data_IF_174098262418
#
_entry.id   IF_174098262418
#
_cell.length_a   1.000
_cell.length_b   1.000
_cell.length_c   1.000
_cell.angle_alpha   90.00
_cell.angle_beta   90.00
_cell.angle_gamma   90.00
#
_symmetry.space_group_name_H-M   'P 1'
#
loop_
_entity.id
_entity.type
_entity.pdbx_description
1 polymer ?
#
# COMPACT_ATOMS: atom_id res chain seq x y z
N UNK A 1 -4.29 11.01 9.73
CA UNK A 1 -3.32 12.21 9.78
C UNK A 1 -1.47 12.42 10.05
N UNK A 2 -1.31 11.29 10.48
CA UNK A 2 0.43 11.61 10.66
C UNK A 2 0.73 11.38 9.13
N UNK A 3 0.45 10.79 8.52
CA UNK A 3 1.27 10.81 6.78
C UNK A 3 1.13 12.20 6.42
N UNK A 4 -0.04 12.81 6.22
CA UNK A 4 0.22 14.08 5.42
C UNK A 4 1.14 15.07 6.26
N UNK A 5 1.20 15.11 7.74
CA UNK A 5 1.83 15.57 8.30
C UNK A 5 3.63 15.78 8.07
N UNK A 6 4.00 14.02 8.19
CA UNK A 6 5.18 13.84 7.92
C UNK A 6 5.94 14.06 6.50
N UNK A 7 5.06 14.16 5.46
CA UNK A 7 5.11 14.49 3.70
C UNK A 7 5.40 16.01 4.00
N UNK A 8 4.77 16.68 4.71
CA UNK A 8 4.88 18.41 5.12
C UNK A 8 6.21 18.39 5.67
N UNK A 9 6.87 17.63 6.99
CA UNK A 9 7.95 17.71 7.05
C UNK A 9 8.94 17.18 6.34
N UNK A 10 8.76 16.75 6.04
CA UNK A 10 10.13 16.21 4.95
C UNK A 10 10.51 16.76 3.62
N UNK A 11 9.29 17.77 3.64
CA UNK A 11 9.53 18.56 2.16
C UNK A 11 8.89 18.02 1.07
N UNK A 12 8.32 17.23 0.91
CA UNK A 12 7.92 15.87 -0.23
C UNK A 12 7.42 16.92 -1.16
N UNK A 13 7.87 16.36 -2.37
CA UNK A 13 6.69 17.50 -3.78
C UNK A 13 5.11 17.01 -3.76
N UNK A 14 4.38 17.66 -4.39
CA UNK A 14 3.01 17.31 -4.60
C UNK A 14 2.89 16.43 -5.78
N UNK A 15 1.53 16.01 -5.52
CA UNK A 15 1.70 14.35 -6.21
C UNK A 15 1.84 15.22 -7.86
N UNK A 16 1.00 16.59 -8.51
CA UNK A 16 1.13 16.80 -9.68
C UNK A 16 2.45 16.75 -9.92
N UNK A 17 3.44 17.68 -9.10
CA UNK A 17 4.68 18.14 -9.04
C UNK A 17 5.80 15.85 -9.61
N UNK A 18 5.39 15.60 -8.93
CA UNK A 18 5.87 13.99 -9.52
C UNK A 18 5.35 13.73 -10.11
N UNK A 19 4.09 13.24 -10.69
CA UNK A 19 3.33 12.97 -11.88
C UNK A 19 4.13 13.34 -13.36
N UNK A 20 3.69 15.29 -13.35
CA UNK A 20 4.80 16.02 -14.03
C UNK A 20 6.05 15.05 -14.75
N UNK A 21 6.38 15.26 -13.28
CA UNK A 21 8.54 14.49 -13.49
C UNK A 21 8.46 13.35 -14.15
N UNK A 22 7.50 12.26 -13.87
CA UNK A 22 7.15 11.08 -14.73
C UNK A 22 6.43 10.90 -15.66
N UNK A 23 5.91 12.10 -16.61
CA UNK A 23 5.13 12.49 -17.90
C UNK A 23 4.05 11.82 -17.70
N UNK A 24 3.35 11.87 -16.36
CA UNK A 24 1.85 11.26 -16.14
C UNK A 24 0.99 12.60 -16.29
N UNK A 25 0.19 11.90 -16.96
CA UNK A 25 -0.86 13.41 -16.91
C UNK A 25 -1.58 13.62 -15.13
N UNK A 26 -1.80 14.38 -14.34
CA UNK A 26 -1.76 14.96 -12.84
C UNK A 26 -3.15 14.60 -12.99
N UNK A 27 -3.81 14.00 -11.38
CA UNK A 27 -5.11 14.03 -11.20
C UNK A 27 -6.02 15.10 -11.13
N UNK A 28 -6.82 15.34 -11.61
CA UNK A 28 -8.13 16.56 -11.88
C UNK A 28 -8.62 16.73 -10.15
N UNK A 29 -8.69 17.79 -9.57
CA UNK A 29 -9.18 18.49 -8.87
C UNK A 29 -10.89 16.96 -8.36
N UNK A 30 -10.88 17.19 -9.86
CA UNK A 30 -12.83 16.08 -9.88
C UNK A 30 -12.27 14.52 -9.34
N UNK A 31 -11.15 14.42 -9.48
CA UNK A 31 -10.37 13.00 -9.06
C UNK A 31 -10.31 12.74 -8.29
N UNK A 32 -10.10 13.39 -7.00
CA UNK A 32 -9.64 13.77 -5.71
C UNK A 32 -10.35 13.99 -5.01
N UNK A 33 -10.82 12.33 -4.42
CA UNK A 33 -11.67 11.99 -3.68
C UNK A 33 -11.41 11.30 -2.15
N UNK A 34 -11.88 11.45 -1.16
CA UNK A 34 -11.86 11.01 0.35
C UNK A 34 -13.15 9.97 0.52
N UNK A 35 -13.27 9.44 1.25
CA UNK A 35 -13.85 8.20 1.86
C UNK A 35 -14.22 8.77 3.12
N UNK A 36 -15.60 9.22 3.23
CA UNK A 36 -16.22 9.83 4.47
C UNK A 36 -17.18 9.09 5.16
N UNK A 37 -17.21 8.92 6.62
CA UNK A 37 -18.34 7.58 7.35
C UNK A 37 -19.37 8.85 7.16
N UNK A 38 -20.70 7.66 6.76
CA UNK A 38 -22.00 8.23 7.63
C UNK A 38 -22.58 7.79 8.54
N UNK A 39 -22.11 9.42 9.35
CA UNK A 39 -22.61 9.24 11.12
C UNK A 39 -23.85 8.18 11.80
N UNK A 40 -24.79 7.67 10.98
CA UNK A 40 -25.79 6.92 11.44
C UNK A 40 -25.88 5.79 11.06
N UNK A 41 -25.21 5.15 10.90
CA UNK A 41 -25.39 3.30 10.16
C UNK A 41 -23.49 2.95 10.33
N UNK A 42 -24.01 1.60 11.02
CA UNK A 42 -22.27 0.99 11.40
C UNK A 42 -21.84 0.29 10.47
N UNK A 43 -20.88 0.71 10.12
CA UNK A 43 -19.97 0.19 8.75
C UNK A 43 -20.12 0.81 7.38
N UNK A 44 -21.04 1.81 7.24
CA UNK A 44 -21.14 2.36 5.80
C UNK A 44 -20.77 3.62 5.86
N UNK A 45 -20.21 4.06 4.73
CA UNK A 45 -19.36 5.20 4.17
C UNK A 45 -19.88 5.81 2.34
N UNK A 46 -18.89 6.81 2.46
CA UNK A 46 -19.55 7.47 0.97
C UNK A 46 -17.71 8.06 -0.14
N UNK A 47 -17.67 7.80 -0.77
CA UNK A 47 -16.82 8.68 -1.56
C UNK A 47 -16.93 10.08 -1.65
N UNK A 48 -16.19 11.20 -1.21
CA UNK A 48 -16.66 12.31 -2.02
C UNK A 48 -15.58 13.27 -2.52
N UNK A 49 -16.01 14.11 -2.96
CA UNK A 49 -14.86 15.14 -4.03
C UNK A 49 -14.67 15.53 -2.59
N UNK A 50 -12.68 15.99 -2.53
CA UNK A 50 -12.18 17.13 -1.51
C UNK A 50 -13.04 18.51 -2.21
N UNK A 51 -13.24 18.84 -3.45
CA UNK A 51 -13.73 20.12 -3.78
C UNK A 51 -14.99 20.55 -3.29
N UNK A 52 -15.89 19.06 -2.72
CA UNK A 52 -17.30 19.70 -1.92
C UNK A 52 -17.22 19.06 -0.40
N UNK A 53 -16.22 18.60 0.10
CA UNK A 53 -15.49 19.26 1.47
C UNK A 53 -15.78 20.38 2.05
N UNK A 54 -16.11 21.10 3.00
CA UNK A 54 -16.38 22.60 3.21
C UNK A 54 -17.37 23.33 2.67
N UNK A 55 -17.97 23.18 1.80
CA UNK A 55 -18.64 23.81 1.05
C UNK A 55 -19.88 24.21 1.70
N UNK A 56 -20.41 24.39 3.01
CA UNK A 56 -21.35 24.71 3.75
C UNK A 56 -20.86 25.84 4.78
N UNK A 57 -19.51 26.23 4.60
CA UNK A 57 -18.77 27.49 5.51
C UNK A 57 -18.49 27.63 6.57
N UNK A 58 -17.58 26.95 7.16
CA UNK A 58 -16.44 27.35 8.43
C UNK A 58 -15.27 27.57 8.59
N UNK A 59 -14.58 26.95 6.53
CA UNK A 59 -12.99 26.84 6.48
C UNK A 59 -12.95 27.11 4.99
N UNK A 60 -11.98 27.47 4.92
CA UNK A 60 -11.40 27.61 3.10
C UNK A 60 -11.83 26.27 2.77
N UNK A 61 -12.09 26.31 1.90
CA UNK A 61 -12.68 25.50 0.53
C UNK A 61 -11.41 24.17 0.69
N UNK A 62 -11.49 22.51 1.23
CA UNK A 62 -10.50 22.16 1.40
C UNK A 62 -9.56 22.09 -0.18
N UNK A 63 -10.65 21.90 -1.29
CA UNK A 63 -10.17 21.45 -2.68
C UNK A 63 -9.23 22.88 -2.93
N UNK A 64 -9.41 23.74 -2.88
CA UNK A 64 -8.76 25.07 -3.34
C UNK A 64 -6.76 24.91 -2.82
N UNK A 65 -6.97 24.23 -1.57
CA UNK A 65 -5.54 23.94 -0.87
C UNK A 65 -5.12 22.69 -2.00
N UNK A 66 -5.85 21.66 -2.33
CA UNK A 66 -5.32 20.21 -2.89
C UNK A 66 -5.44 20.55 -4.85
N UNK A 67 -5.68 21.95 -5.07
CA UNK A 67 -5.75 22.60 -6.61
C UNK A 67 -4.63 22.09 -7.56
N UNK A 68 -3.41 22.34 -6.88
CA UNK A 68 -2.04 22.39 -7.46
C UNK A 68 -1.20 21.44 -6.62
N UNK A 69 -1.69 21.36 -5.40
CA UNK A 69 -0.68 21.25 -4.22
C UNK A 69 -0.81 20.06 -3.92
N UNK A 70 -1.07 18.89 -3.78
CA UNK A 70 -1.91 17.69 -3.27
C UNK A 70 -0.63 17.34 -2.53
N UNK A 71 -0.66 17.14 -1.06
CA UNK A 71 0.18 16.34 -0.42
C UNK A 71 0.64 14.71 -1.09
N UNK A 72 1.67 14.41 -1.12
CA UNK A 72 1.79 13.77 -2.46
C UNK A 72 1.34 12.07 -2.22
N UNK A 73 1.18 12.04 -0.55
CA UNK A 73 0.17 10.12 0.38
C UNK A 73 -0.86 10.58 -0.35
N UNK A 74 -1.64 11.44 -0.01
CA UNK A 74 -3.22 11.41 -0.25
C UNK A 74 -3.23 11.73 -1.53
N UNK A 75 -2.57 12.26 -3.03
CA UNK A 75 -2.72 11.83 -3.96
C UNK A 75 -2.21 10.58 -4.46
N UNK A 76 -1.42 9.83 -3.73
CA UNK A 76 -1.18 8.69 -4.77
C UNK A 76 -2.66 6.99 -4.20
N UNK A 77 -3.02 8.02 -2.83
CA UNK A 77 -4.60 6.99 -2.39
C UNK A 77 -5.36 7.40 -3.23
N UNK A 78 -5.86 8.98 -3.45
CA UNK A 78 -7.06 8.95 -4.51
C UNK A 78 -6.37 8.77 -5.85
N UNK A 79 -5.45 8.36 -6.40
CA UNK A 79 -4.94 7.34 -7.78
C UNK A 79 -5.26 5.79 -7.31
N UNK A 80 -4.65 5.16 -6.43
CA UNK A 80 -5.10 3.94 -6.29
C UNK A 80 -6.38 3.83 -5.84
N UNK A 81 -7.39 4.20 -5.91
CA UNK A 81 -9.05 4.28 -5.51
C UNK A 81 -9.65 4.45 -7.28
N UNK A 82 -9.23 4.75 -7.86
CA UNK A 82 -9.97 4.97 -9.06
C UNK A 82 -10.64 3.95 -9.68
N UNK A 83 -10.10 2.56 -9.44
CA UNK A 83 -11.14 1.87 -10.09
C UNK A 83 -12.27 1.18 -9.54
N UNK A 84 -12.20 1.35 -8.13
CA UNK A 84 -13.61 1.07 -7.35
C UNK A 84 -14.76 2.51 -7.47
N UNK A 85 -13.83 3.43 -7.59
CA UNK A 85 -14.84 4.70 -8.10
C UNK A 85 -15.69 4.52 -9.66
N UNK A 86 -14.97 3.48 -10.05
CA UNK A 86 -15.90 2.99 -11.76
C UNK A 86 -16.92 2.02 -10.96
N UNK A 87 -17.25 1.58 -10.11
CA UNK A 87 -18.44 0.76 -9.91
C UNK A 87 -18.57 1.32 -8.53
N UNK A 88 -18.55 2.13 -7.82
CA UNK A 88 -18.95 3.08 -6.35
C UNK A 88 -18.67 4.11 -6.74
N UNK A 89 -20.55 4.64 -7.64
CA UNK A 89 -20.31 6.16 -7.72
C UNK A 89 -20.17 7.26 -6.80
N UNK A 90 -19.62 8.47 -6.72
CA UNK A 90 -19.16 9.49 -5.64
C UNK A 90 -20.61 9.94 -5.37
N UNK A 91 -20.60 10.02 -4.01
CA UNK A 91 -21.89 10.60 -3.51
C UNK A 91 -22.85 9.06 -2.70
N UNK A 92 -22.63 8.24 -3.71
CA UNK A 92 -23.31 6.76 -3.03
C UNK A 92 -22.74 6.14 -1.29
N UNK A 93 -23.50 5.78 -0.75
CA UNK A 93 -23.77 4.98 0.36
C UNK A 93 -23.33 3.65 0.23
N UNK A 94 -22.30 3.19 0.88
CA UNK A 94 -21.42 1.63 0.24
C UNK A 94 -21.28 1.31 1.98
N UNK A 95 -21.72 -0.13 2.06
CA UNK A 95 -21.59 -0.85 2.97
C UNK A 95 -20.01 -1.53 2.81
N UNK A 96 -19.38 -1.72 4.28
CA UNK A 96 -18.35 -2.17 4.24
C UNK A 96 -18.32 -3.68 3.66
N UNK A 97 -19.05 -4.58 3.60
CA UNK A 97 -19.46 -5.99 3.24
C UNK A 97 -19.24 -6.12 1.58
N UNK A 98 -19.58 -4.61 1.20
CA UNK A 98 -19.79 -4.49 -0.33
C UNK A 98 -18.44 -4.67 -0.66
N UNK A 99 -17.29 -3.85 0.08
CA UNK A 99 -16.00 -3.28 0.03
C UNK A 99 -15.13 -4.20 0.51
N UNK A 100 -15.34 -5.05 0.99
CA UNK A 100 -14.31 -6.74 2.02
C UNK A 100 -14.66 -7.96 1.31
N UNK A 101 -15.98 -7.66 0.74
CA UNK A 101 -16.58 -9.07 0.38
C UNK A 101 -17.42 -10.08 1.25
N UNK A 102 -18.10 -10.67 1.09
CA UNK A 102 -18.94 -11.09 1.94
C UNK A 102 -17.98 -12.85 2.02
N UNK A 103 -18.05 -13.66 3.28
CA UNK A 103 -17.98 -14.82 3.15
C UNK A 103 -18.11 -16.18 1.82
N UNK A 104 -19.72 -15.33 1.07
CA UNK A 104 -19.84 -16.25 0.09
C UNK A 104 -19.19 -15.52 -1.16
N UNK A 105 -19.36 -14.03 -1.59
CA UNK A 105 -18.37 -13.53 -2.59
C UNK A 105 -16.92 -13.72 -2.83
N UNK A 106 -16.02 -14.22 -1.21
CA UNK A 106 -14.97 -13.84 -1.18
C UNK A 106 -14.01 -12.87 -1.64
N UNK A 107 -14.38 -11.66 -2.61
CA UNK A 107 -13.66 -10.71 -2.88
C UNK A 107 -14.72 -9.35 -3.56
N UNK A 108 -14.66 -8.23 -2.43
CA UNK A 108 -15.22 -6.90 -2.70
C UNK A 108 -15.05 -6.44 -3.28
N UNK A 109 -15.56 -4.77 -3.78
CA UNK A 109 -15.02 -3.58 -5.12
C UNK A 109 -13.64 -3.07 -4.25
N UNK A 110 -13.24 -3.20 -3.36
CA UNK A 110 -11.85 -2.83 -2.37
C UNK A 110 -11.29 -3.49 -2.88
N UNK A 111 -11.15 -4.58 -3.29
CA UNK A 111 -9.83 -5.72 -4.20
C UNK A 111 -9.10 -4.80 -4.99
N UNK A 112 -10.33 -4.01 -6.27
CA UNK A 112 -9.67 -3.43 -7.01
C UNK A 112 -8.85 -2.11 -6.84
N UNK A 113 -8.75 -1.95 -5.36
CA UNK A 113 -7.86 -0.90 -5.71
C UNK A 113 -6.60 -1.73 -5.61
N UNK A 114 -5.48 -0.66 -6.36
CA UNK A 114 -3.74 -1.09 -7.15
C UNK A 114 -3.07 0.01 -6.70
N UNK A 115 -1.95 -0.04 -6.65
CA UNK A 115 -1.48 1.27 -7.46
C UNK A 115 -1.68 1.65 -8.79
N UNK A 116 -1.58 2.98 -8.93
CA UNK A 116 -1.46 3.61 -10.24
C UNK A 116 -0.22 3.99 -10.73
N UNK A 117 -0.33 5.06 -11.84
CA UNK A 117 0.89 4.90 -12.61
C UNK A 117 2.08 5.92 -11.33
N UNK A 118 1.80 6.81 -10.82
CA UNK A 118 2.46 7.33 -9.99
C UNK A 118 3.06 6.63 -8.76
N UNK A 119 2.67 6.09 -7.99
CA UNK A 119 2.98 5.31 -6.98
C UNK A 119 3.54 4.01 -6.98
N UNK A 120 3.23 3.30 -8.42
CA UNK A 120 3.58 2.40 -9.01
C UNK A 120 4.99 2.38 -9.48
N UNK A 121 4.99 3.62 -10.14
CA UNK A 121 7.09 3.69 -10.13
C UNK A 121 7.38 4.07 -9.58
N UNK A 122 6.93 5.29 -8.55
CA UNK A 122 7.70 4.74 -7.31
C UNK A 122 8.03 3.53 -6.28
N UNK A 123 6.94 3.14 -6.33
CA UNK A 123 7.30 1.76 -5.49
C UNK A 123 8.37 0.82 -6.55
N UNK A 124 8.28 0.58 -7.99
CA UNK A 124 8.81 -0.40 -8.78
C UNK A 124 10.25 0.73 -9.35
N UNK A 125 10.79 1.18 -9.46
CA UNK A 125 11.63 1.92 -9.07
C UNK A 125 13.13 1.91 -7.93
N UNK A 126 12.27 1.49 -7.04
CA UNK A 126 12.72 1.44 -5.45
C UNK A 126 12.49 -0.21 -5.53
N UNK A 127 12.23 -0.86 -5.44
CA UNK A 127 12.38 -2.39 -5.68
C UNK A 127 13.79 -2.92 -7.00
N UNK A 128 13.24 -2.12 -8.04
CA UNK A 128 14.36 -2.64 -8.96
C UNK A 128 15.23 -1.90 -9.05
N UNK A 129 15.92 -0.54 -8.51
CA UNK A 129 17.29 -0.54 -8.04
C UNK A 129 17.89 -0.80 -6.86
N UNK A 130 16.83 -1.57 -5.97
CA UNK A 130 17.24 -2.56 -4.86
C UNK A 130 17.67 -3.94 -5.32
N UNK A 131 17.13 -4.14 -6.33
CA UNK A 131 17.53 -5.71 -6.61
C UNK A 131 18.62 -5.40 -7.66
N UNK A 132 18.97 -4.48 -8.71
CA UNK A 132 19.61 -3.98 -9.82
C UNK A 132 21.10 -3.30 -8.68
N UNK A 133 21.17 -2.79 -7.81
CA UNK A 133 22.44 -2.40 -7.04
C UNK A 133 23.20 -3.81 -6.22
N UNK A 134 22.04 -4.50 -5.64
CA UNK A 134 22.77 -5.77 -5.05
C UNK A 134 22.97 -6.76 -5.47
N UNK A 135 24.39 -7.12 -5.16
CA UNK A 135 25.02 -8.03 -6.13
C UNK A 135 24.80 -9.36 -5.50
N UNK A 136 24.37 -9.56 -4.46
CA UNK A 136 23.87 -10.56 -3.97
C UNK A 136 22.30 -10.91 -3.99
N UNK A 137 21.61 -9.94 -4.63
CA UNK A 137 20.36 -10.36 -4.80
C UNK A 137 19.79 -11.63 -6.11
N UNK A 138 19.08 -11.96 -5.79
CA UNK A 138 18.48 -13.03 -6.62
C UNK A 138 18.67 -12.78 -8.29
N UNK A 139 18.52 -11.37 -8.60
CA UNK A 139 18.62 -10.97 -10.20
C UNK A 139 19.97 -11.16 -10.77
N UNK A 140 20.99 -10.92 -9.86
CA UNK A 140 22.42 -10.82 -9.92
C UNK A 140 23.44 -12.03 -9.56
N UNK A 141 22.34 -13.12 -9.08
CA UNK A 141 23.10 -14.12 -8.16
C UNK A 141 24.14 -14.96 -9.26
N UNK A 142 24.88 -15.54 -9.54
CA UNK A 142 25.52 -16.74 -9.92
C UNK A 142 25.61 -17.70 -9.06
N UNK A 143 24.79 -19.15 -9.63
CA UNK A 143 25.37 -19.87 -9.48
C UNK A 143 23.87 -20.46 -8.39
N UNK A 144 23.93 -22.00 -7.74
CA UNK A 144 22.53 -22.49 -7.29
C UNK A 144 21.80 -21.73 -6.37
N UNK A 145 20.53 -22.18 -6.07
CA UNK A 145 20.03 -21.38 -4.84
C UNK A 145 20.85 -22.40 -3.43
N UNK A 146 21.20 -21.36 -2.55
CA UNK A 146 21.06 -21.46 -1.03
C UNK A 146 20.70 -22.70 -0.53
N UNK A 147 20.94 -23.57 0.03
CA UNK A 147 20.83 -24.90 0.64
C UNK A 147 19.42 -24.82 1.12
N UNK A 148 19.02 -23.57 2.17
CA UNK A 148 17.97 -23.40 2.58
C UNK A 148 16.47 -23.26 1.79
N UNK A 149 17.42 -22.46 0.71
CA UNK A 149 16.31 -21.48 -0.13
C UNK A 149 15.46 -23.12 -1.13
N UNK A 150 17.00 -23.94 -1.61
CA UNK A 150 16.28 -25.62 -2.38
C UNK A 150 15.57 -26.10 -1.44
N UNK A 151 15.78 -26.41 -0.28
CA UNK A 151 14.75 -27.04 0.87
C UNK A 151 13.63 -26.87 0.92
N UNK A 152 13.44 -25.27 0.99
CA UNK A 152 12.04 -25.07 0.83
C UNK A 152 11.26 -25.31 -0.78
N UNK A 153 12.08 -24.22 -1.51
CA UNK A 153 11.31 -24.20 -2.55
C UNK A 153 11.40 -25.05 -3.79
N UNK A 154 10.90 -26.52 -3.66
CA UNK A 154 11.32 -27.80 -4.29
C UNK A 154 10.89 -27.77 -5.46
N UNK A 155 9.97 -26.63 -5.90
CA UNK A 155 9.83 -26.43 -7.24
C UNK A 155 9.96 -25.16 -7.56
N UNK A 156 9.89 -24.48 -8.71
CA UNK A 156 9.50 -23.00 -9.63
C UNK A 156 8.20 -23.23 -9.91
N UNK A 157 7.25 -22.50 -9.48
CA UNK A 157 7.63 -20.71 -9.06
C UNK A 157 7.77 -21.17 -7.88
N UNK A 158 8.45 -20.51 -7.13
CA UNK A 158 8.29 -20.39 -5.40
C UNK A 158 7.68 -19.65 -5.17
N UNK A 159 7.18 -20.22 -3.72
CA UNK A 159 5.40 -19.75 -3.30
C UNK A 159 5.88 -19.65 -1.98
N UNK A 160 5.02 -18.86 -1.84
CA UNK A 160 4.50 -17.77 -0.16
C UNK A 160 3.50 -19.64 0.59
N UNK A 161 2.96 -20.47 -0.30
CA UNK A 161 2.64 -22.17 0.43
C UNK A 161 3.87 -22.62 1.09
N UNK A 162 4.77 -22.46 0.37
CA UNK A 162 5.73 -23.75 0.23
C UNK A 162 6.75 -23.23 1.87
N UNK A 163 6.40 -21.67 1.96
CA UNK A 163 7.32 -20.96 3.32
C UNK A 163 6.46 -21.75 4.40
N UNK A 164 4.90 -21.41 4.20
CA UNK A 164 4.49 -22.01 5.35
C UNK A 164 3.83 -22.87 5.78
N UNK A 165 4.29 -24.27 4.76
CA UNK A 165 4.39 -25.46 5.08
C UNK A 165 5.61 -25.65 5.59
N UNK A 166 6.99 -25.48 4.95
CA UNK A 166 8.06 -25.01 6.00
C UNK A 166 8.10 -25.02 7.46
N UNK A 167 7.15 -23.94 7.86
CA UNK A 167 7.44 -23.63 8.73
C UNK A 167 6.55 -24.16 9.77
N UNK A 168 5.77 -24.77 9.41
CA UNK A 168 4.24 -25.46 9.54
C UNK A 168 4.58 -27.14 9.73
N UNK A 169 5.68 -27.45 9.32
CA UNK A 169 5.85 -28.90 8.95
C UNK A 169 6.99 -29.36 9.93
N UNK A 170 7.76 -28.62 10.59
CA UNK A 170 8.55 -29.20 12.06
C UNK A 170 7.88 -28.52 13.34
N UNK A 171 7.87 -29.44 14.09
CA UNK A 171 8.14 -29.01 15.63
C UNK A 171 9.39 -28.11 15.51
N UNK A 172 9.78 -26.71 15.14
CA UNK A 172 10.85 -26.24 15.25
C UNK A 172 11.06 -25.96 16.93
N UNK A 173 11.88 -27.04 17.32
CA UNK A 173 12.56 -27.05 18.62
C UNK A 173 13.15 -25.40 18.45
N UNK A 174 12.99 -24.19 18.66
CA UNK A 174 13.67 -23.02 18.75
C UNK A 174 14.53 -24.05 20.03
N UNK A 175 15.73 -23.54 19.98
CA UNK A 175 16.79 -23.76 21.10
C UNK A 175 15.75 -22.78 22.43
N UNK A 176 16.10 -23.58 23.31
CA UNK A 176 15.39 -22.97 24.20
C UNK A 176 16.00 -21.41 24.93
N UNK A 177 15.48 -20.07 25.16
CA UNK A 177 16.16 -19.19 25.25
C UNK A 177 17.53 -18.99 26.42
N UNK A 178 17.22 -20.18 27.39
CA UNK A 178 18.09 -20.36 28.10
C UNK A 178 19.26 -21.49 28.20
N UNK A 179 18.87 -22.03 26.75
CA UNK A 179 20.56 -22.07 25.86
C UNK A 179 21.03 -21.65 24.92
N UNK A 180 20.70 -19.84 24.82
CA UNK A 180 21.31 -18.88 24.45
C UNK A 180 21.76 -18.06 25.37
N UNK A 181 21.40 -18.08 26.37
CA UNK A 181 22.23 -17.38 27.59
C UNK A 181 23.64 -17.76 28.10
N UNK A 182 23.92 -19.21 27.55
CA UNK A 182 25.00 -19.68 28.01
C UNK A 182 26.15 -19.58 26.89
N UNK A 183 25.75 -19.22 25.55
CA UNK A 183 26.53 -18.64 24.59
C UNK A 183 27.41 -17.41 24.86
N UNK A 184 26.38 -16.52 26.02
CA UNK A 184 27.06 -15.13 26.30
C UNK A 184 28.06 -15.18 27.31
N UNK A 185 28.76 -16.82 27.86
CA UNK A 185 29.28 -16.79 28.72
C UNK A 185 30.40 -17.04 28.38
N UNK A 186 30.96 -17.60 26.86
CA UNK A 186 32.15 -17.48 26.37
C UNK A 186 32.83 -16.87 25.99
N UNK A 187 32.89 -15.76 26.54
CA UNK A 187 33.99 -14.62 26.41
C UNK A 187 34.93 -14.37 27.75
N UNK A 188 35.60 -14.92 28.14
CA UNK A 188 36.35 -14.80 29.13
C UNK A 188 37.10 -15.91 29.15
#
# INVERSE_FOLDING_TARGET
MLNLLRGNVYGLPSGETVAGALDVPPLGLDELVVRTQVTDEPKTFRFDRIASLDAEGTRSPLGEAFRNDTPLWFYILAEAQRPVLGLAAIGEVFGEDAMLGTKADHIGVGALTRLGPVDGRIVVEVFYGLLDEDPDSIANRTGGAPPLEAHIFKSTPATFSQIIDFATAGQWHLAPLSAVGDLANWST
#
